data_IF_897686823075
#
_entry.id   IF_897686823075
#
_cell.length_a   1.000
_cell.length_b   1.000
_cell.length_c   1.000
_cell.angle_alpha   90.00
_cell.angle_beta   90.00
_cell.angle_gamma   90.00
#
_symmetry.space_group_name_H-M   'P 1'
#
loop_
_entity.id
_entity.type
_entity.pdbx_description
1 polymer ?
#
# COMPACT_ATOMS: atom_id res chain seq x y z
N UNK A 1 -5.24 3.53 -19.76
CA UNK A 1 -5.19 2.27 -19.27
C UNK A 1 -4.65 2.14 -17.97
N UNK A 2 -5.81 1.68 -16.96
CA UNK A 2 -5.51 2.00 -15.66
C UNK A 2 -4.87 0.77 -15.19
N UNK A 3 -3.53 0.54 -14.75
CA UNK A 3 -2.91 -0.79 -14.54
C UNK A 3 -3.52 -1.25 -13.14
N UNK A 4 -4.32 -2.21 -13.18
CA UNK A 4 -5.34 -2.63 -11.82
C UNK A 4 -4.23 -3.18 -10.58
N UNK A 5 -3.19 -3.69 -11.62
CA UNK A 5 -2.34 -4.41 -10.37
C UNK A 5 -0.61 -4.17 -10.99
N UNK A 6 -0.06 -3.95 -9.49
CA UNK A 6 1.76 -3.44 -10.03
C UNK A 6 1.78 -4.71 -10.56
N UNK A 7 2.83 -5.05 -11.47
CA UNK A 7 3.38 -6.20 -12.08
C UNK A 7 4.51 -6.57 -11.16
N UNK A 8 5.30 -7.53 -11.16
CA UNK A 8 6.10 -8.25 -10.65
C UNK A 8 7.39 -6.87 -10.78
N UNK A 9 7.48 -6.22 -11.06
CA UNK A 9 8.21 -5.11 -11.45
C UNK A 9 8.00 -3.93 -10.28
N UNK A 10 8.76 -3.29 -9.20
CA UNK A 10 8.71 -2.71 -8.12
C UNK A 10 8.52 -1.44 -8.62
N UNK A 11 7.88 -0.51 -8.24
CA UNK A 11 7.26 0.94 -8.24
C UNK A 11 8.16 1.58 -6.75
N UNK A 12 8.96 2.67 -7.82
CA UNK A 12 9.11 3.68 -6.69
C UNK A 12 9.31 4.27 -6.99
N UNK A 13 8.85 5.09 -5.71
CA UNK A 13 7.85 6.69 -5.23
C UNK A 13 8.26 7.36 -4.25
N UNK A 14 7.74 8.47 -4.10
CA UNK A 14 8.50 9.00 -3.00
C UNK A 14 7.19 9.65 -1.96
N UNK A 15 6.32 9.33 -2.51
CA UNK A 15 4.43 9.43 -1.84
C UNK A 15 3.87 8.47 -2.21
N UNK A 16 2.65 8.34 -1.04
CA UNK A 16 1.63 7.39 -1.66
C UNK A 16 0.25 7.67 -0.54
N UNK A 17 -0.88 7.77 -1.11
CA UNK A 17 -2.01 8.39 -0.32
C UNK A 17 -2.95 7.03 -0.21
N UNK A 18 -2.98 6.39 1.37
CA UNK A 18 -4.13 5.34 1.70
C UNK A 18 -5.03 5.92 2.10
N UNK A 19 -5.86 5.83 1.49
CA UNK A 19 -7.65 5.77 1.34
C UNK A 19 -8.09 3.98 2.98
N UNK A 20 -8.20 4.16 3.81
CA UNK A 20 -8.43 3.03 4.62
C UNK A 20 -9.73 2.94 5.21
N UNK A 21 -10.33 1.77 5.21
CA UNK A 21 -11.77 1.76 5.94
C UNK A 21 -11.85 0.55 6.78
N UNK A 22 -12.47 0.80 8.49
CA UNK A 22 -12.43 2.12 8.47
C UNK A 22 -11.39 2.82 9.11
N UNK A 23 -11.80 4.26 8.85
CA UNK A 23 -10.63 5.11 8.95
C UNK A 23 -11.01 6.15 8.13
N UNK A 24 -9.57 7.01 8.03
CA UNK A 24 -9.51 7.96 6.97
C UNK A 24 -8.20 8.09 6.19
N UNK A 25 -8.16 9.33 4.97
CA UNK A 25 -7.15 9.20 4.15
C UNK A 25 -5.91 9.89 4.76
N UNK A 26 -4.55 8.85 4.54
CA UNK A 26 -3.13 10.05 5.27
C UNK A 26 -2.44 9.42 4.03
N UNK A 27 -1.19 9.90 4.32
CA UNK A 27 -0.14 10.70 3.01
C UNK A 27 1.21 9.82 3.96
N UNK A 28 1.40 8.48 3.22
CA UNK A 28 2.95 8.35 3.38
C UNK A 28 3.89 8.84 2.49
N UNK A 29 4.79 9.54 3.19
CA UNK A 29 5.79 10.49 2.84
C UNK A 29 7.94 9.26 2.37
N UNK A 30 8.05 9.60 1.88
CA UNK A 30 9.60 8.82 1.49
C UNK A 30 10.07 8.21 0.58
N UNK A 31 10.51 7.31 0.99
CA UNK A 31 11.15 6.08 -0.07
C UNK A 31 10.44 5.30 -0.05
N UNK A 32 9.14 4.45 -1.25
CA UNK A 32 8.13 4.15 -1.33
C UNK A 32 8.05 2.87 -2.04
N UNK A 33 8.68 1.75 -1.79
CA UNK A 33 8.60 0.72 -2.89
C UNK A 33 7.09 -0.23 -3.01
N UNK A 34 6.44 -0.21 -4.22
CA UNK A 34 5.34 -0.69 -4.29
C UNK A 34 4.91 -1.94 -5.24
N UNK A 35 5.39 -3.02 -4.85
CA UNK A 35 5.17 -4.10 -6.01
C UNK A 35 4.16 -5.38 -5.94
N UNK A 36 3.63 -5.94 -6.48
CA UNK A 36 3.20 -7.06 -6.73
C UNK A 36 3.97 -8.27 -6.42
N UNK A 37 3.17 -9.66 -5.42
CA UNK A 37 4.01 -10.64 -4.99
C UNK A 37 2.77 -11.45 -5.29
N UNK A 38 3.00 -12.42 -4.73
CA UNK A 38 2.27 -13.75 -4.64
C UNK A 38 2.09 -13.92 -3.39
N UNK A 39 1.49 -14.24 -2.77
CA UNK A 39 0.93 -14.51 -0.64
C UNK A 39 0.15 -15.58 -0.99
N UNK A 40 0.30 -16.74 -0.54
CA UNK A 40 -0.80 -18.14 -0.21
C UNK A 40 -1.31 -18.26 -1.50
N UNK A 41 -1.18 -18.10 -3.05
CA UNK A 41 -1.45 -18.50 -4.38
C UNK A 41 -2.29 -17.01 -5.01
N UNK A 42 -2.51 -15.62 -3.82
CA UNK A 42 -2.93 -14.53 -4.49
C UNK A 42 -1.92 -13.52 -4.20
N UNK A 43 -2.31 -12.85 -5.34
CA UNK A 43 -1.71 -11.58 -6.02
C UNK A 43 -1.86 -10.76 -4.76
N UNK A 44 -0.96 -10.22 -4.32
CA UNK A 44 -0.51 -9.18 -2.95
C UNK A 44 0.16 -8.08 -3.27
N UNK A 45 0.26 -6.78 -2.75
CA UNK A 45 0.42 -5.51 -3.21
C UNK A 45 1.51 -5.43 -1.71
N UNK A 46 2.76 -5.61 -1.77
CA UNK A 46 3.69 -4.68 -0.71
C UNK A 46 3.94 -3.68 -0.80
N UNK A 47 3.64 -2.91 0.15
CA UNK A 47 4.32 -1.60 0.75
C UNK A 47 5.37 -1.42 1.37
N UNK A 48 6.25 -0.60 0.84
CA UNK A 48 7.65 -0.52 1.97
C UNK A 48 7.66 1.20 1.77
N UNK A 49 7.57 1.62 3.14
CA UNK A 49 7.79 3.42 3.39
C UNK A 49 8.85 3.08 4.45
N UNK A 50 9.92 3.97 4.25
CA UNK A 50 11.36 3.99 4.62
C UNK A 50 11.19 4.49 6.27
N UNK A 51 9.94 5.83 6.75
CA UNK A 51 9.41 5.97 7.46
C UNK A 51 7.86 5.98 7.95
N UNK A 52 7.65 5.09 8.67
CA UNK A 52 6.52 4.25 9.02
C UNK A 52 6.35 5.09 10.10
N UNK A 53 5.45 5.98 10.40
CA UNK A 53 4.82 6.69 11.52
C UNK A 53 4.09 5.59 12.50
N UNK A 54 4.33 5.05 13.74
CA UNK A 54 4.07 4.35 14.47
C UNK A 54 1.61 4.39 14.23
N UNK A 55 1.48 5.69 14.12
CA UNK A 55 0.27 5.77 14.27
C UNK A 55 -0.53 5.39 12.45
N UNK A 56 0.10 5.59 11.68
CA UNK A 56 -0.09 4.93 10.61
C UNK A 56 -0.19 3.57 10.37
N UNK A 57 0.71 3.46 11.13
CA UNK A 57 0.85 1.59 10.67
C UNK A 57 -0.43 1.14 11.50
N UNK A 58 -0.83 1.52 13.06
CA UNK A 58 -2.25 1.73 13.89
C UNK A 58 -3.35 1.47 12.71
N UNK A 59 -3.58 2.09 12.15
CA UNK A 59 -4.42 3.21 11.39
C UNK A 59 -4.72 1.16 10.29
N UNK A 60 -3.48 1.24 9.59
CA UNK A 60 -3.28 0.02 8.64
C UNK A 60 -3.84 -1.42 9.79
N UNK A 61 -3.42 -1.78 10.53
CA UNK A 61 -3.40 -2.82 11.13
C UNK A 61 -4.97 -2.94 11.29
N UNK A 62 -5.66 -1.81 11.89
CA UNK A 62 -7.24 -1.94 12.21
C UNK A 62 -8.12 -1.52 11.10
N UNK A 63 -7.59 -1.53 10.30
CA UNK A 63 -8.62 -1.30 8.67
C UNK A 63 -8.69 -2.76 8.10
N UNK A 64 -9.60 -2.50 7.61
CA UNK A 64 -10.37 -4.07 6.36
C UNK A 64 -9.95 -4.13 5.16
N UNK A 65 -10.28 -2.37 4.77
CA UNK A 65 -9.62 -2.65 3.30
C UNK A 65 -8.95 -1.30 2.78
N UNK A 66 -8.03 -0.99 2.16
CA UNK A 66 -7.48 -0.55 1.93
C UNK A 66 -7.05 0.25 0.23
N UNK A 67 -6.84 1.36 -0.22
CA UNK A 67 -6.68 1.83 -1.56
C UNK A 67 -4.99 2.66 -1.46
N UNK A 68 -4.00 2.49 -2.23
CA UNK A 68 -3.22 3.14 -2.62
C UNK A 68 -3.40 3.86 -3.83
N UNK A 69 -2.88 5.07 -3.79
CA UNK A 69 -2.71 5.73 -5.12
C UNK A 69 -0.52 6.17 -4.83
N UNK A 70 -0.15 6.23 -5.42
CA UNK A 70 1.30 6.50 -5.54
C UNK A 70 2.00 7.29 -6.80
N UNK A 71 2.80 8.49 -5.95
CA UNK A 71 3.08 9.54 -6.41
C UNK A 71 4.83 9.61 -6.91
N UNK A 72 5.07 10.17 -7.99
CA UNK A 72 6.45 10.23 -8.09
C UNK A 72 6.92 11.79 -8.17
N UNK A 73 7.39 12.74 -7.22
CA UNK A 73 6.89 13.96 -7.28
C UNK A 73 5.64 14.54 -7.14
N UNK A 74 5.23 15.54 -7.82
CA UNK A 74 3.72 15.76 -8.03
C UNK A 74 2.87 14.80 -8.83
N UNK A 75 3.60 13.85 -9.69
CA UNK A 75 2.91 13.12 -10.51
C UNK A 75 2.16 12.23 -9.71
N UNK A 76 0.62 11.91 -9.91
CA UNK A 76 0.05 10.21 -10.20
C UNK A 76 0.85 9.57 -11.03
N UNK A 77 0.98 8.50 -10.41
CA UNK A 77 1.96 7.29 -11.44
C UNK A 77 0.95 6.29 -11.31
N UNK A 78 -0.28 5.56 -9.97
CA UNK A 78 -0.41 4.45 -9.78
C UNK A 78 -1.36 3.91 -8.83
N UNK A 79 -2.95 3.49 -9.07
CA UNK A 79 -3.80 3.71 -7.78
C UNK A 79 -4.22 1.93 -8.52
N UNK A 80 -4.05 1.13 -6.90
CA UNK A 80 -4.58 0.46 -7.06
C UNK A 80 -5.79 -0.07 -7.29
N UNK A 81 -6.83 -1.35 -6.86
CA UNK A 81 -7.95 -1.30 -6.54
C UNK A 81 -8.04 -1.46 -5.01
N UNK A 82 -9.55 -1.62 -4.33
CA UNK A 82 -9.56 -1.79 -2.89
C UNK A 82 -8.58 -3.08 -2.62
N UNK A 83 -7.87 -3.06 -1.82
CA UNK A 83 -7.36 -4.31 -1.07
C UNK A 83 -7.70 -4.40 0.30
N UNK A 84 -7.80 -5.60 0.42
CA UNK A 84 -7.94 -6.24 1.86
C UNK A 84 -6.45 -6.16 2.67
N UNK A 85 -6.23 -5.46 3.93
CA UNK A 85 -5.16 -5.83 4.97
C UNK A 85 -5.28 -6.86 5.08
N UNK A 86 -4.05 -7.80 4.43
CA UNK A 86 -3.47 -9.23 4.98
C UNK A 86 -2.59 -8.89 5.95
N UNK A 87 -1.68 -8.39 5.90
CA UNK A 87 -0.32 -8.58 7.08
C UNK A 87 0.09 -6.87 7.29
N UNK A 88 0.38 -6.76 8.05
CA UNK A 88 1.20 -5.61 8.76
C UNK A 88 2.13 -5.98 9.60
N UNK A 89 3.55 -5.54 9.15
CA UNK A 89 4.53 -5.93 9.79
C UNK A 89 5.59 -4.59 9.38
N UNK A 90 6.19 -4.79 10.54
CA UNK A 90 7.59 -3.97 10.60
C UNK A 90 8.92 -4.84 10.80
N UNK A 91 9.43 -4.09 9.27
CA UNK A 91 10.93 -4.84 9.22
C UNK A 91 11.91 -3.42 9.60
N UNK A 92 13.29 -3.91 9.09
CA UNK A 92 14.35 -3.63 9.30
C UNK A 92 14.38 -1.98 8.08
N UNK A 93 13.84 -2.17 6.99
CA UNK A 93 13.26 -1.42 6.36
C UNK A 93 12.18 -0.58 5.59
N UNK A 94 11.57 -0.91 7.67
CA UNK A 94 10.10 -0.08 7.64
C UNK A 94 9.04 -0.56 7.27
N UNK A 95 7.86 -0.05 7.07
CA UNK A 95 6.62 -1.19 7.06
C UNK A 95 6.31 -1.63 6.43
N UNK A 96 6.20 -2.83 6.09
CA UNK A 96 5.81 -3.73 5.04
C UNK A 96 4.23 -4.04 4.84
N UNK A 97 3.19 -3.42 4.28
CA UNK A 97 1.85 -4.05 4.37
C UNK A 97 1.60 -4.94 2.69
N UNK A 98 0.63 -5.78 3.44
CA UNK A 98 0.59 -6.91 1.84
C UNK A 98 -1.00 -7.01 1.74
N UNK A 99 -1.71 -6.53 0.77
CA UNK A 99 -3.00 -7.06 0.84
C UNK A 99 -3.57 -7.01 -0.70
N UNK A 100 -4.41 -8.32 -0.47
CA UNK A 100 -4.76 -8.70 -1.93
C UNK A 100 -6.20 -8.03 -2.05
N UNK A 101 -6.82 -8.26 -3.63
CA UNK A 101 -7.83 -7.68 -4.09
C UNK A 101 -9.14 -8.26 -3.11
N UNK A 102 -10.10 -6.99 -3.44
CA UNK A 102 -10.76 -7.04 -2.55
C UNK A 102 -12.19 -6.03 -2.84
N UNK A 103 -13.51 -6.14 -2.14
CA UNK A 103 -14.24 -5.22 -2.36
C UNK A 103 -14.01 -4.53 -1.35
N UNK A 104 -14.92 -3.07 -1.53
CA UNK A 104 -14.96 -2.18 -0.65
C UNK A 104 -16.58 -2.66 0.47
N UNK A 105 -15.74 -3.09 1.51
CA UNK A 105 -16.99 -3.82 2.53
C UNK A 105 -16.40 -3.35 4.13
#
# INVERSE_FOLDING_TARGET
>A
MTQVWPGTVPILAEAAELAVIPGQTFTLSGEITAQGITCDGQGCLELRPADADPQQRRMLSQSRTYQVRIYRGDRYIYTSPWLRANAVACTTKGLAVTGAPGSRD
#
